data_IF_731300182375
#
_entry.id   IF_731300182375
#
_cell.length_a   1.000
_cell.length_b   1.000
_cell.length_c   1.000
_cell.angle_alpha   90.00
_cell.angle_beta   90.00
_cell.angle_gamma   90.00
#
_symmetry.space_group_name_H-M   'P 1'
#
loop_
_entity.id
_entity.type
_entity.pdbx_description
1 polymer ?
#
# COMPACT_ATOMS: atom_id res chain seq x y z
N UNK A 1 -18.88 -14.07 22.24
CA UNK A 1 -19.51 -12.38 22.09
C UNK A 1 -18.96 -12.43 20.42
N UNK A 2 -19.77 -12.26 19.49
CA UNK A 2 -19.51 -12.40 17.95
C UNK A 2 -19.50 -11.30 17.49
N UNK A 3 -18.71 -10.82 16.63
CA UNK A 3 -17.99 -9.57 15.87
C UNK A 3 -19.22 -9.14 15.06
N UNK A 4 -20.83 -10.35 15.02
CA UNK A 4 -21.41 -10.08 13.97
C UNK A 4 -22.03 -8.45 13.23
N UNK A 5 -21.84 -7.90 14.10
CA UNK A 5 -22.31 -6.11 13.62
C UNK A 5 -21.37 -5.10 12.96
N UNK A 6 -20.06 -5.35 13.26
CA UNK A 6 -18.72 -4.73 12.66
C UNK A 6 -17.93 -5.83 11.95
N UNK A 7 -18.64 -5.34 10.20
CA UNK A 7 -18.15 -5.72 9.22
C UNK A 7 -16.50 -5.67 9.68
N UNK A 8 -15.87 -4.58 9.38
CA UNK A 8 -14.92 -4.45 9.39
C UNK A 8 -13.42 -3.48 10.94
N UNK A 9 -14.39 -4.68 12.18
CA UNK A 9 -13.43 -4.89 13.19
C UNK A 9 -12.02 -5.87 12.89
N UNK A 10 -11.78 -6.53 12.26
CA UNK A 10 -10.67 -7.27 11.83
C UNK A 10 -9.55 -6.44 11.17
N UNK A 11 -10.04 -5.01 10.59
CA UNK A 11 -8.70 -4.60 9.89
C UNK A 11 -8.59 -3.21 10.76
N UNK A 12 -7.19 -2.52 10.52
CA UNK A 12 -6.58 -1.42 11.30
C UNK A 12 -6.92 0.06 10.14
N UNK A 13 -7.42 1.06 11.44
CA UNK A 13 -7.88 1.92 11.13
C UNK A 13 -6.95 3.29 11.55
N UNK A 14 -7.13 4.25 10.76
CA UNK A 14 -5.89 5.63 11.34
C UNK A 14 -6.98 6.50 11.89
N UNK A 15 -6.74 7.10 13.12
CA UNK A 15 -7.55 7.79 13.75
C UNK A 15 -7.07 9.41 14.01
N UNK A 16 -7.83 10.25 13.95
CA UNK A 16 -7.76 11.63 13.81
C UNK A 16 -8.76 12.05 14.78
N UNK A 17 -7.88 12.80 16.33
CA UNK A 17 -9.08 13.62 17.29
C UNK A 17 -10.02 12.49 17.70
N UNK A 18 -10.00 11.22 18.04
CA UNK A 18 -10.37 9.81 18.22
C UNK A 18 -12.07 9.50 16.89
N UNK A 19 -11.67 9.77 16.05
CA UNK A 19 -12.57 9.86 15.01
C UNK A 19 -11.59 8.89 13.73
N UNK A 20 -12.60 7.86 12.94
CA UNK A 20 -11.89 7.19 11.86
C UNK A 20 -11.89 7.94 10.55
N UNK A 21 -11.15 8.22 10.57
CA UNK A 21 -10.48 8.71 9.21
C UNK A 21 -11.04 8.05 7.61
N UNK A 22 -11.81 8.83 7.08
CA UNK A 22 -13.26 7.94 6.43
C UNK A 22 -13.30 6.96 5.26
N UNK A 23 -11.98 6.92 4.80
CA UNK A 23 -11.79 6.71 3.26
C UNK A 23 -10.76 5.47 3.25
N UNK A 24 -10.81 4.55 3.73
CA UNK A 24 -10.51 3.14 3.63
C UNK A 24 -9.59 2.21 4.64
N UNK A 25 -10.60 1.27 5.12
CA UNK A 25 -9.95 -0.09 6.08
C UNK A 25 -8.30 -0.28 5.83
N UNK A 26 -6.87 -0.84 6.57
CA UNK A 26 -5.92 -0.97 6.56
C UNK A 26 -6.02 -2.48 6.58
N UNK A 27 -4.89 -3.15 6.12
CA UNK A 27 -5.01 -4.54 6.79
C UNK A 27 -5.23 -5.57 7.73
N UNK A 28 -5.44 -6.09 7.99
CA UNK A 28 -5.88 -6.97 9.77
C UNK A 28 -4.67 -7.41 10.19
N UNK A 29 -4.56 -7.53 11.55
CA UNK A 29 -3.43 -8.67 11.88
C UNK A 29 -3.39 -9.75 11.54
N UNK A 30 -4.09 -10.53 10.88
CA UNK A 30 -3.76 -11.95 10.25
C UNK A 30 -2.88 -11.57 9.64
N UNK A 31 -3.76 -10.43 8.71
CA UNK A 31 -2.40 -10.13 7.01
C UNK A 31 -0.81 -9.55 7.56
N UNK A 32 -0.54 -8.78 8.59
CA UNK A 32 0.23 -8.15 9.33
C UNK A 32 1.25 -9.03 9.43
N UNK A 33 0.88 -10.48 10.06
CA UNK A 33 1.52 -11.61 10.83
C UNK A 33 1.68 -12.28 9.32
N UNK A 34 1.23 -12.33 8.46
CA UNK A 34 1.18 -13.51 7.09
C UNK A 34 2.84 -12.73 6.38
N UNK A 35 2.43 -11.06 6.18
CA UNK A 35 3.87 -10.61 5.97
C UNK A 35 5.19 -10.55 6.54
N UNK A 36 4.79 -10.43 8.04
CA UNK A 36 6.51 -10.85 8.77
C UNK A 36 6.58 -12.17 8.87
N UNK A 37 5.95 -12.97 8.26
CA UNK A 37 6.53 -14.38 7.85
C UNK A 37 6.79 -14.17 6.69
N UNK A 38 6.64 -13.52 5.78
CA UNK A 38 6.68 -13.71 4.51
C UNK A 38 7.66 -13.30 4.42
N UNK A 39 8.28 -12.15 4.66
CA UNK A 39 9.19 -10.61 4.66
C UNK A 39 10.41 -11.50 5.69
N UNK A 40 10.55 -12.31 6.80
CA UNK A 40 11.63 -13.15 7.04
C UNK A 40 12.33 -13.72 6.35
N UNK A 41 11.84 -14.24 5.58
CA UNK A 41 12.21 -15.47 4.07
C UNK A 41 12.73 -14.28 2.67
N UNK A 42 11.59 -13.91 2.70
CA UNK A 42 12.13 -13.42 0.91
C UNK A 42 12.53 -11.71 1.02
N UNK A 43 12.26 -10.43 1.87
CA UNK A 43 13.03 -9.12 1.73
C UNK A 43 13.13 -8.92 0.69
N UNK A 44 11.98 -8.36 -0.05
CA UNK A 44 11.90 -7.93 -1.04
C UNK A 44 12.98 -6.38 -0.71
N UNK A 45 13.69 -6.42 -2.17
CA UNK A 45 14.46 -4.47 -2.10
C UNK A 45 13.38 -3.61 -3.11
N UNK A 46 12.46 -3.86 -3.92
CA UNK A 46 11.62 -3.09 -4.97
C UNK A 46 9.84 -3.58 -4.16
N UNK A 47 9.76 -3.06 -3.78
CA UNK A 47 8.17 -3.13 -3.41
C UNK A 47 7.23 -1.97 -3.97
N UNK A 48 6.41 -2.71 -4.60
CA UNK A 48 5.26 -1.64 -6.02
C UNK A 48 3.81 -1.92 -4.82
N UNK A 49 2.97 -0.51 -4.77
CA UNK A 49 1.94 -0.42 -4.25
C UNK A 49 1.05 -0.04 -5.08
N UNK A 50 -0.12 -0.58 -5.07
CA UNK A 50 -1.56 0.01 -6.22
C UNK A 50 -2.10 0.08 -4.84
N UNK A 51 -3.10 1.17 -4.60
CA UNK A 51 -3.59 1.59 -3.47
C UNK A 51 -3.44 1.94 -2.29
N UNK A 52 -3.15 3.30 -1.66
CA UNK A 52 -2.20 3.39 -0.48
C UNK A 52 -3.68 3.87 0.36
N UNK A 53 -4.75 4.25 -0.11
CA UNK A 53 -5.74 4.95 1.23
C UNK A 53 -4.85 5.60 2.26
N UNK A 54 -4.91 5.60 3.10
CA UNK A 54 -4.47 6.01 4.52
C UNK A 54 -2.71 5.69 4.75
N UNK A 55 -2.65 4.96 4.28
CA UNK A 55 -0.95 4.33 3.83
C UNK A 55 -0.78 3.19 4.70
N UNK A 56 -1.60 3.13 5.69
CA UNK A 56 -1.07 1.68 6.84
C UNK A 56 -0.72 0.53 6.04
N UNK A 57 -0.72 -0.05 5.18
CA UNK A 57 -0.17 -1.12 4.51
C UNK A 57 1.52 -0.78 4.10
N UNK A 58 1.33 0.27 3.29
CA UNK A 58 2.54 0.98 2.83
C UNK A 58 3.76 1.46 3.96
N UNK A 59 2.93 2.32 4.96
CA UNK A 59 4.15 2.04 6.09
C UNK A 59 4.61 0.92 6.46
N UNK A 60 3.79 -0.15 6.48
CA UNK A 60 3.95 -1.81 7.38
C UNK A 60 5.15 -2.10 6.43
N UNK A 61 4.80 -1.79 5.30
CA UNK A 61 5.92 -2.95 4.34
C UNK A 61 7.12 -2.33 4.29
N UNK A 62 7.34 -1.23 4.50
CA UNK A 62 8.72 -0.23 5.10
C UNK A 62 9.20 -0.58 6.23
N UNK A 63 8.67 -0.80 7.32
CA UNK A 63 8.89 -1.09 8.18
C UNK A 63 9.42 -2.45 8.11
N UNK A 64 8.85 -3.68 7.69
CA UNK A 64 9.17 -5.63 7.65
C UNK A 64 10.16 -5.03 6.60
N UNK A 65 10.56 -4.17 5.84
CA UNK A 65 11.70 -4.67 4.91
C UNK A 65 12.42 -2.86 4.68
N UNK A 66 13.12 -2.96 6.01
CA UNK A 66 13.92 -1.54 6.48
C UNK A 66 15.30 -1.18 4.99
N UNK A 67 15.33 -2.21 4.61
CA UNK A 67 16.59 -1.65 3.00
C UNK A 67 15.57 -1.56 2.25
N UNK A 68 14.52 -1.99 1.64
CA UNK A 68 13.94 -1.99 0.78
C UNK A 68 13.53 -0.69 0.48
N UNK A 69 12.98 -0.31 -0.87
CA UNK A 69 11.99 0.55 -1.18
C UNK A 69 10.61 0.70 -1.44
N UNK A 70 9.95 1.08 -1.31
CA UNK A 70 8.59 1.17 -1.07
C UNK A 70 7.65 2.30 -1.85
N UNK A 71 7.11 1.76 -3.13
CA UNK A 71 6.61 2.85 -4.07
C UNK A 71 5.41 3.08 -4.23
N UNK A 72 4.01 3.65 -3.70
CA UNK A 72 2.69 3.25 -3.59
C UNK A 72 2.50 4.08 -4.90
N UNK A 73 1.43 3.69 -5.06
CA UNK A 73 0.51 4.41 -6.41
C UNK A 73 -0.78 4.68 -6.28
N UNK A 74 -1.32 6.11 -5.98
CA UNK A 74 -3.11 5.88 -5.52
C UNK A 74 -3.30 7.20 -6.19
N UNK A 75 -5.10 6.38 -6.54
CA UNK A 75 -5.96 7.64 -7.47
C UNK A 75 -6.25 8.90 -7.11
N UNK A 76 -6.09 9.44 -5.16
CA UNK A 76 -6.58 10.03 -4.62
C UNK A 76 -7.92 10.21 -4.86
N UNK A 77 -8.73 9.40 -4.88
CA UNK A 77 -10.76 9.71 -5.53
C UNK A 77 -11.00 10.45 -4.15
N UNK A 78 -10.54 9.75 -3.29
CA UNK A 78 -11.17 10.17 -1.79
C UNK A 78 -10.63 11.21 -0.95
N UNK A 79 -9.91 11.69 -1.81
CA UNK A 79 -8.93 13.24 -1.72
C UNK A 79 -7.20 12.77 -1.69
N UNK A 80 -6.57 13.38 -1.58
CA UNK A 80 -5.24 13.45 -1.55
C UNK A 80 -4.40 13.15 -0.29
N UNK A 81 -5.00 13.54 0.61
CA UNK A 81 -4.82 13.18 2.35
C UNK A 81 -3.86 12.56 2.85
N UNK A 82 -4.03 11.11 2.39
CA UNK A 82 -4.01 9.68 2.77
C UNK A 82 -2.51 9.67 1.94
N UNK A 83 -2.21 10.16 0.81
CA UNK A 83 -0.95 10.65 0.05
C UNK A 83 0.00 11.58 0.62
N UNK A 84 -0.23 12.85 0.83
CA UNK A 84 0.40 13.57 2.39
C UNK A 84 0.70 13.26 3.46
N UNK A 85 -0.36 12.50 3.96
CA UNK A 85 -0.04 11.68 5.50
C UNK A 85 0.97 10.82 5.42
N UNK A 86 0.81 9.89 4.60
CA UNK A 86 2.45 8.63 3.83
C UNK A 86 3.78 9.18 3.82
N UNK A 87 3.37 10.38 2.56
CA UNK A 87 4.85 10.74 2.55
C UNK A 87 5.40 11.62 4.22
N UNK A 88 4.54 12.34 4.47
CA UNK A 88 5.17 12.88 5.52
C UNK A 88 5.42 11.86 7.08
N UNK A 89 4.74 10.51 7.33
CA UNK A 89 5.49 9.60 8.19
C UNK A 89 6.63 9.35 7.71
N UNK A 90 6.94 8.98 6.26
CA UNK A 90 7.80 8.58 5.56
C UNK A 90 9.42 9.43 5.87
N UNK A 91 9.30 11.02 5.69
CA UNK A 91 10.16 11.68 6.03
C UNK A 91 10.34 12.05 7.75
N UNK A 92 9.16 12.03 8.21
CA UNK A 92 9.44 12.14 9.96
C UNK A 92 9.84 10.96 10.21
N UNK A 93 9.79 9.92 10.22
CA UNK A 93 10.57 8.32 10.82
C UNK A 93 11.31 7.82 9.38
N UNK A 94 11.90 8.59 8.85
CA UNK A 94 13.28 8.34 7.89
C UNK A 94 13.15 6.98 6.54
N UNK A 95 11.88 7.05 6.68
CA UNK A 95 11.49 5.75 5.89
C UNK A 95 11.67 6.01 4.50
N UNK A 96 12.05 4.93 3.55
CA UNK A 96 12.58 4.52 2.17
C UNK A 96 10.87 4.75 1.55
N UNK A 97 9.90 5.42 1.51
CA UNK A 97 8.88 5.30 1.39
C UNK A 97 8.35 6.55 0.05
N UNK A 98 7.74 6.42 -1.09
CA UNK A 98 7.52 7.25 -1.75
C UNK A 98 6.04 7.02 -2.48
N UNK A 99 4.93 7.87 -1.99
CA UNK A 99 3.78 7.55 -2.31
C UNK A 99 3.28 8.82 -3.54
N UNK A 100 2.99 8.48 -4.86
CA UNK A 100 2.61 9.04 -6.00
C UNK A 100 0.90 9.04 -6.67
N UNK A 101 0.31 10.17 -6.81
CA UNK A 101 -0.77 10.28 -7.30
C UNK A 101 -0.65 9.75 -8.48
N UNK A 102 -1.75 8.98 -9.05
CA UNK A 102 -1.93 8.37 -10.21
C UNK A 102 -2.70 7.05 -10.23
N UNK A 103 -3.74 6.85 -11.96
CA UNK A 103 -4.26 6.01 -11.66
C UNK A 103 -3.83 4.41 -12.20
N UNK A 104 -3.75 3.32 -11.92
CA UNK A 104 -3.96 2.17 -12.29
C UNK A 104 -4.89 1.91 -13.08
N UNK A 105 -4.39 1.54 -14.38
CA UNK A 105 -3.86 0.63 -14.62
C UNK A 105 -2.54 1.91 -15.70
N UNK A 106 -3.29 2.98 -15.89
CA UNK A 106 -2.63 3.77 -17.03
C UNK A 106 -1.26 4.32 -16.37
N UNK A 107 -0.53 4.68 -14.91
CA UNK A 107 0.42 5.23 -14.33
C UNK A 107 1.41 4.46 -14.19
N UNK A 108 1.11 2.68 -14.08
CA UNK A 108 1.90 1.75 -13.79
C UNK A 108 3.52 2.34 -13.90
N UNK A 109 3.21 1.78 -15.52
CA UNK A 109 4.40 1.72 -16.45
C UNK A 109 5.77 2.89 -15.88
N UNK A 110 4.92 3.86 -15.97
CA UNK A 110 5.71 5.44 -15.79
C UNK A 110 6.32 5.52 -14.15
N UNK A 111 5.43 5.49 -13.45
CA UNK A 111 5.49 5.15 -11.85
C UNK A 111 6.97 4.22 -11.49
N UNK A 112 6.58 2.80 -12.28
CA UNK A 112 7.96 2.18 -12.19
C UNK A 112 8.78 2.24 -12.79
N UNK A 113 8.99 3.36 -13.83
CA UNK A 113 10.18 3.17 -14.61
C UNK A 113 11.00 4.22 -13.83
N UNK A 114 10.43 5.18 -13.31
CA UNK A 114 10.85 6.62 -12.44
C UNK A 114 11.65 6.25 -11.23
N UNK A 115 10.67 5.09 -10.77
CA UNK A 115 11.45 4.83 -9.33
C UNK A 115 11.79 3.63 -9.07
N UNK A 116 12.19 2.63 -9.68
CA UNK A 116 12.89 1.50 -9.61
C UNK A 116 13.51 1.19 -11.17
N UNK A 117 15.18 0.75 -10.63
CA UNK A 117 15.71 0.78 -11.53
C UNK A 117 16.41 -0.90 -12.59
N UNK A 118 15.86 -1.64 -11.37
CA UNK A 118 16.00 -3.00 -11.98
C UNK A 118 14.53 -3.90 -11.77
N UNK A 119 13.79 -3.12 -11.54
CA UNK A 119 12.27 -4.37 -11.72
C UNK A 119 11.83 -4.42 -10.30
N UNK A 120 10.41 -4.55 -10.16
CA UNK A 120 9.66 -5.19 -8.64
C UNK A 120 9.45 -6.38 -8.33
N UNK A 121 10.13 -6.59 -7.04
CA UNK A 121 10.81 -8.03 -6.47
C UNK A 121 9.12 -8.36 -6.05
N UNK A 122 8.24 -7.30 -5.54
CA UNK A 122 7.26 -7.25 -4.75
C UNK A 122 6.14 -6.92 -5.17
N UNK A 123 4.48 -6.94 -5.29
CA UNK A 123 3.60 -6.72 -5.84
C UNK A 123 2.43 -6.29 -5.14
N UNK A 124 1.99 -5.36 -4.51
CA UNK A 124 0.86 -5.21 -3.71
C UNK A 124 -0.48 -4.35 -4.11
N UNK A 125 -1.56 -5.11 -4.42
CA UNK A 125 -2.32 -4.82 -5.40
C UNK A 125 -3.79 -4.76 -4.25
N UNK A 126 -4.28 -3.64 -4.31
CA UNK A 126 -5.45 -3.08 -2.97
C UNK A 126 -6.13 -2.24 -3.01
N UNK A 127 -6.27 -1.78 -4.59
CA UNK A 127 -6.97 -0.62 -5.02
C UNK A 127 -8.25 -1.35 -5.83
N UNK A 128 -9.32 -0.23 -5.63
CA UNK A 128 -10.82 -0.52 -5.51
C UNK A 128 -12.05 -1.61 -5.31
N UNK A 129 -10.82 -2.72 -5.29
CA UNK A 129 -11.74 -4.05 -5.25
C UNK A 129 -12.85 -4.52 -5.79
N UNK A 130 -12.47 -4.39 -7.06
CA UNK A 130 -13.35 -5.05 -8.11
C UNK A 130 -12.32 -5.95 -9.21
N UNK A 131 -12.98 -7.16 -9.29
CA UNK A 131 -12.37 -8.12 -9.91
C UNK A 131 -11.60 -7.95 -11.48
N UNK A 132 -12.07 -7.07 -12.20
CA UNK A 132 -11.68 -6.44 -13.33
C UNK A 132 -10.72 -5.35 -13.34
N UNK A 133 -10.65 -4.74 -11.66
CA UNK A 133 -9.53 -3.83 -11.65
C UNK A 133 -8.28 -4.36 -11.19
N UNK A 134 -9.04 -5.32 -10.37
CA UNK A 134 -7.88 -6.16 -9.84
C UNK A 134 -6.79 -7.08 -11.11
N UNK A 135 -7.72 -7.32 -11.97
CA UNK A 135 -6.95 -8.24 -13.36
C UNK A 135 -6.12 -7.26 -14.27
N UNK A 136 -6.95 -5.90 -14.10
CA UNK A 136 -5.89 -4.99 -15.07
C UNK A 136 -4.44 -4.05 -14.07
N UNK A 137 -4.83 -3.95 -12.95
CA UNK A 137 -3.38 -4.28 -12.28
C UNK A 137 -3.02 -4.82 -12.13
N UNK A 138 -2.85 -6.27 -12.16
CA UNK A 138 -2.26 -7.53 -12.01
C UNK A 138 -1.29 -7.60 -13.37
N UNK A 139 -2.29 -7.48 -14.86
CA UNK A 139 -1.59 -7.23 -15.96
C UNK A 139 -0.62 -6.13 -16.16
N UNK A 140 -0.80 -4.79 -15.56
CA UNK A 140 -0.16 -3.64 -15.95
C UNK A 140 1.46 -4.32 -15.09
N UNK A 141 1.63 -4.89 -13.50
CA UNK A 141 2.74 -4.70 -13.32
C UNK A 141 3.57 -5.65 -14.00
N UNK A 142 3.09 -6.58 -14.75
CA UNK A 142 3.35 -8.28 -14.82
C UNK A 142 4.75 -7.95 -15.68
N UNK A 143 4.69 -7.20 -16.79
CA UNK A 143 6.44 -6.87 -17.38
C UNK A 143 6.99 -5.64 -16.53
N UNK A 144 7.25 -5.97 -15.14
CA UNK A 144 7.90 -5.30 -14.36
C UNK A 144 8.65 -5.96 -13.22
N UNK A 145 7.79 -7.44 -12.95
CA UNK A 145 8.39 -8.84 -11.79
C UNK A 145 9.30 -9.41 -12.45
#
# INVERSE_FOLDING_TARGET
MTFTNYRDAPFTAIYENGEILSTGGGIGLQEVYFFECLFESFKPESIFIIGNAFGWSTVLMALLNPNGQVVALDAGIEGDFGIRLTNKIAEEEQLNIKTVKGFSPNDVAKTVEENFGTGIDFVFIDGLHTNEQQKLDFKAVLNFC
#
